data_IF_070287426273
#
_entry.id   IF_070287426273
#
_cell.length_a   1.000
_cell.length_b   1.000
_cell.length_c   1.000
_cell.angle_alpha   90.00
_cell.angle_beta   90.00
_cell.angle_gamma   90.00
#
_symmetry.space_group_name_H-M   'P 1'
#
loop_
_entity.id
_entity.type
_entity.pdbx_description
1 polymer ?
#
# COMPACT_ATOMS: atom_id res chain seq x y z
N UNK A 1 -40.48 -34.28 53.81
CA UNK A 1 -39.34 -34.82 52.96
C UNK A 1 -39.27 -33.55 51.90
N UNK A 2 -38.33 -33.13 51.87
CA UNK A 2 -36.45 -33.16 51.66
C UNK A 2 -36.43 -34.28 50.08
N UNK A 3 -35.63 -33.27 49.36
CA UNK A 3 -35.09 -33.90 48.36
C UNK A 3 -35.16 -34.24 46.94
N UNK A 4 -35.22 -34.24 46.05
CA UNK A 4 -33.88 -33.72 45.23
C UNK A 4 -33.74 -32.88 44.32
N UNK A 5 -32.84 -31.93 43.87
CA UNK A 5 -32.28 -30.85 43.18
C UNK A 5 -32.45 -31.32 41.55
N UNK A 6 -32.63 -30.68 40.61
CA UNK A 6 -32.60 -31.21 39.18
C UNK A 6 -32.13 -29.98 38.12
N UNK A 7 -31.03 -29.58 38.44
CA UNK A 7 -30.27 -28.99 37.43
C UNK A 7 -29.89 -29.79 36.09
N UNK A 8 -30.33 -29.10 34.93
CA UNK A 8 -29.03 -29.49 33.67
C UNK A 8 -28.43 -28.46 33.93
N UNK A 9 -27.68 -28.31 33.51
CA UNK A 9 -26.46 -27.58 33.21
C UNK A 9 -26.94 -27.30 31.73
N UNK A 10 -26.88 -26.19 31.71
CA UNK A 10 -26.99 -24.89 30.25
C UNK A 10 -25.77 -23.91 30.24
N UNK A 11 -24.89 -24.39 29.93
CA UNK A 11 -23.77 -23.10 29.75
C UNK A 11 -23.61 -23.53 28.37
N UNK A 12 -24.33 -22.43 27.81
CA UNK A 12 -24.65 -21.69 26.39
C UNK A 12 -23.61 -20.43 26.11
N UNK A 13 -22.09 -20.49 26.13
CA UNK A 13 -21.18 -20.52 24.95
C UNK A 13 -21.74 -18.89 24.49
N UNK A 14 -21.40 -17.95 24.83
CA UNK A 14 -20.29 -17.19 24.55
C UNK A 14 -20.67 -17.15 22.94
N UNK A 15 -21.33 -16.71 22.21
CA UNK A 15 -20.74 -15.87 20.65
C UNK A 15 -20.62 -14.67 20.80
N UNK A 16 -19.51 -13.90 21.11
CA UNK A 16 -18.96 -12.76 20.77
C UNK A 16 -18.93 -12.70 19.43
N UNK A 17 -19.97 -11.89 18.21
CA UNK A 17 -19.43 -11.48 17.51
C UNK A 17 -18.65 -10.55 17.69
N UNK A 18 -17.34 -10.94 17.59
CA UNK A 18 -16.00 -9.90 17.73
C UNK A 18 -15.80 -10.72 16.14
N UNK A 19 -17.15 -9.47 14.92
CA UNK A 19 -16.57 -9.42 13.76
C UNK A 19 -15.40 -8.88 13.43
N UNK A 20 -14.19 -9.98 13.82
CA UNK A 20 -12.98 -10.07 13.30
C UNK A 20 -12.70 -9.79 12.00
N UNK A 21 -12.81 -8.53 11.67
CA UNK A 21 -11.90 -7.80 10.33
C UNK A 21 -10.57 -8.22 11.02
N UNK A 22 -10.20 -9.04 10.60
CA UNK A 22 -8.49 -9.88 10.59
C UNK A 22 -8.63 -9.32 9.11
N UNK A 23 -7.68 -8.39 9.65
CA UNK A 23 -7.16 -7.51 8.37
C UNK A 23 -6.70 -8.15 7.64
N UNK A 24 -6.22 -8.91 6.32
CA UNK A 24 -5.77 -9.55 5.99
C UNK A 24 -4.28 -9.43 5.32
N UNK A 25 -3.37 -9.66 5.82
CA UNK A 25 -2.11 -9.60 5.80
C UNK A 25 -1.73 -9.70 4.48
N UNK A 26 -1.20 -9.26 3.67
CA UNK A 26 -0.90 -8.63 2.27
C UNK A 26 -2.40 -7.88 1.73
N UNK A 27 -1.80 -6.40 2.06
CA UNK A 27 -2.15 -5.40 1.20
C UNK A 27 -1.80 -5.53 -0.43
N UNK A 28 -2.03 -6.40 -1.38
CA UNK A 28 -1.65 -6.08 -2.40
C UNK A 28 -1.25 -4.73 -3.28
N UNK A 29 0.15 -4.39 -3.55
CA UNK A 29 0.24 -3.16 -3.91
C UNK A 29 0.08 -3.14 -5.19
N UNK A 30 -0.77 -2.48 -5.37
CA UNK A 30 -1.85 -2.75 -7.00
C UNK A 30 -2.88 -4.15 -7.46
N UNK A 31 -2.91 -4.24 -8.29
CA UNK A 31 -3.56 -5.62 -9.08
C UNK A 31 -2.60 -6.60 -9.23
N UNK A 32 -3.07 -7.96 -8.80
CA UNK A 32 -1.80 -9.30 -8.59
C UNK A 32 -0.64 -8.87 -9.70
N UNK A 33 0.06 -8.39 -8.61
CA UNK A 33 1.52 -8.61 -8.84
C UNK A 33 2.41 -7.95 -9.97
N UNK A 34 1.57 -7.61 -10.72
CA UNK A 34 2.43 -7.33 -12.32
C UNK A 34 3.10 -5.81 -11.93
N UNK A 35 4.47 -6.15 -11.95
CA UNK A 35 5.58 -5.13 -12.34
C UNK A 35 4.97 -4.62 -13.73
N UNK A 36 4.45 -3.31 -13.98
CA UNK A 36 4.93 -2.61 -15.50
C UNK A 36 6.32 -1.81 -16.06
N UNK A 37 7.15 -1.83 -14.38
CA UNK A 37 7.86 -1.00 -14.59
C UNK A 37 8.92 -1.07 -13.33
N UNK A 38 9.78 -1.04 -13.84
CA UNK A 38 11.36 -1.27 -12.65
C UNK A 38 12.13 0.84 -12.59
N UNK A 39 12.25 0.93 -11.43
CA UNK A 39 12.81 1.86 -11.34
C UNK A 39 14.28 1.67 -10.18
N UNK A 40 15.39 2.09 -10.68
CA UNK A 40 16.35 1.91 -10.05
C UNK A 40 17.34 3.07 -9.76
N UNK A 41 17.53 3.09 -8.38
CA UNK A 41 18.65 4.69 -8.22
C UNK A 41 18.04 6.24 -8.52
N UNK A 42 16.90 6.08 -9.04
CA UNK A 42 16.16 6.90 -9.32
C UNK A 42 16.10 8.29 -8.01
N UNK A 43 16.33 9.94 -8.28
CA UNK A 43 16.17 10.54 -7.73
C UNK A 43 14.48 10.95 -7.66
N UNK A 44 14.65 11.11 -6.35
CA UNK A 44 13.23 11.20 -6.27
C UNK A 44 12.53 12.09 -4.85
N UNK A 45 11.34 13.01 -4.98
CA UNK A 45 11.01 13.66 -4.16
C UNK A 45 9.74 13.38 -3.23
N UNK A 46 9.96 13.37 -2.39
CA UNK A 46 8.71 13.41 -1.24
C UNK A 46 8.05 14.10 -1.34
N UNK A 47 6.65 14.01 -1.61
CA UNK A 47 5.87 15.45 -1.71
C UNK A 47 4.43 15.20 -0.30
N UNK A 48 4.86 14.48 0.42
CA UNK A 48 3.52 13.38 1.87
C UNK A 48 2.64 12.26 0.33
N UNK A 49 1.78 12.08 2.17
CA UNK A 49 0.84 10.75 1.19
C UNK A 49 1.01 9.57 1.06
N UNK A 50 2.49 9.32 1.18
CA UNK A 50 3.20 8.32 0.62
C UNK A 50 3.53 8.47 -0.95
N UNK A 51 3.25 9.61 -1.05
CA UNK A 51 3.75 9.98 -2.86
C UNK A 51 5.23 10.58 -3.08
N UNK A 52 6.00 10.30 -4.01
CA UNK A 52 7.11 10.36 -4.48
C UNK A 52 6.79 10.95 -5.92
N UNK A 53 7.60 12.03 -6.19
CA UNK A 53 8.03 12.37 -7.35
C UNK A 53 9.25 11.86 -7.81
N UNK A 54 9.41 11.55 -9.24
CA UNK A 54 10.56 10.99 -9.83
C UNK A 54 10.80 11.35 -11.32
N UNK A 55 11.94 11.62 -11.93
CA UNK A 55 11.87 11.60 -13.17
C UNK A 55 11.65 10.79 -14.31
N UNK A 56 10.83 11.06 -15.34
CA UNK A 56 10.70 10.61 -16.32
C UNK A 56 11.18 11.19 -17.87
N UNK A 57 11.68 10.30 -18.45
CA UNK A 57 12.07 10.83 -20.10
C UNK A 57 10.84 10.92 -21.02
N UNK A 58 9.57 10.28 -20.93
CA UNK A 58 8.71 10.47 -21.37
C UNK A 58 7.99 11.92 -21.07
N UNK A 59 7.50 11.89 -19.68
CA UNK A 59 6.31 12.81 -19.05
C UNK A 59 6.91 13.93 -18.05
N UNK A 60 8.46 14.19 -18.41
CA UNK A 60 8.79 14.64 -17.40
C UNK A 60 9.47 14.13 -15.97
N UNK A 61 8.31 14.55 -15.31
CA UNK A 61 7.95 13.75 -14.34
C UNK A 61 7.31 12.59 -13.87
N UNK A 62 7.18 11.47 -12.81
CA UNK A 62 6.30 10.79 -12.66
C UNK A 62 6.02 10.81 -11.22
N UNK A 63 4.44 10.77 -10.71
CA UNK A 63 3.84 10.14 -9.30
C UNK A 63 3.66 8.64 -8.99
N UNK A 64 4.39 8.40 -8.13
CA UNK A 64 4.71 7.00 -7.64
C UNK A 64 4.19 7.54 -6.27
N UNK A 65 3.35 6.22 -5.80
CA UNK A 65 2.43 6.24 -4.23
C UNK A 65 2.94 4.98 -3.64
N UNK A 66 3.95 4.93 -2.53
CA UNK A 66 4.41 4.15 -2.02
C UNK A 66 3.12 3.33 -1.71
N UNK A 67 3.23 1.94 -1.50
CA UNK A 67 2.70 0.56 -0.92
C UNK A 67 2.74 0.51 0.61
N UNK A 68 3.74 0.77 1.28
CA UNK A 68 4.47 0.93 2.38
C UNK A 68 4.47 2.33 2.68
N UNK A 69 3.77 3.27 3.96
CA UNK A 69 4.52 4.40 3.95
C UNK A 69 4.93 4.59 5.38
N UNK A 70 6.48 5.14 5.06
CA UNK A 70 6.90 5.50 6.47
C UNK A 70 6.87 6.92 6.38
N UNK A 71 5.95 6.86 8.28
CA UNK A 71 5.84 8.11 9.15
C UNK A 71 7.20 8.74 9.33
N UNK A 72 8.65 8.58 8.89
CA UNK A 72 10.04 9.08 8.88
C UNK A 72 10.69 9.72 7.61
N UNK A 73 9.55 9.47 6.47
CA UNK A 73 10.12 10.53 5.44
C UNK A 73 9.63 12.01 5.03
N UNK A 74 10.50 12.85 5.11
CA UNK A 74 10.38 14.10 5.18
C UNK A 74 10.09 14.68 3.70
N UNK A 75 8.68 15.60 4.08
CA UNK A 75 8.19 16.22 2.87
C UNK A 75 9.56 17.27 2.37
N UNK A 76 9.69 16.98 1.11
CA UNK A 76 10.48 18.03 0.10
C UNK A 76 10.02 19.60 1.09
N UNK A 77 11.25 20.75 0.59
CA UNK A 77 11.02 21.98 0.98
C UNK A 77 10.25 22.87 -0.15
N UNK A 78 10.92 22.42 -1.41
CA UNK A 78 10.08 22.82 -2.35
C UNK A 78 10.32 21.84 -3.61
N UNK A 79 9.63 22.29 -4.97
CA UNK A 79 9.88 21.49 -6.25
C UNK A 79 11.07 21.36 -6.99
N UNK A 80 12.11 21.48 -6.59
CA UNK A 80 13.29 21.70 -7.43
C UNK A 80 14.53 20.78 -5.86
N UNK A 81 13.87 20.69 -4.86
CA UNK A 81 14.54 19.72 -3.76
C UNK A 81 14.39 18.30 -3.79
N UNK A 82 15.14 17.84 -4.33
CA UNK A 82 15.14 16.35 -4.61
C UNK A 82 16.36 15.60 -3.03
N UNK A 83 15.42 15.05 -2.12
CA UNK A 83 15.43 14.61 -0.91
C UNK A 83 15.77 13.44 -0.58
N UNK A 84 15.56 12.26 -1.57
CA UNK A 84 15.89 10.78 -1.90
C UNK A 84 16.27 10.09 -2.55
N UNK A 85 16.69 9.32 -2.75
CA UNK A 85 17.11 8.30 -4.35
C UNK A 85 16.16 7.01 -4.01
N UNK A 86 15.08 6.78 -4.73
CA UNK A 86 14.30 5.47 -4.61
C UNK A 86 14.85 4.31 -5.41
N UNK A 87 14.41 3.21 -5.28
CA UNK A 87 14.64 2.25 -6.20
C UNK A 87 13.10 1.06 -6.19
N UNK A 88 12.67 0.62 -7.15
CA UNK A 88 11.63 -0.06 -6.66
C UNK A 88 10.61 -0.29 -8.22
N UNK A 89 9.56 -0.89 -8.08
CA UNK A 89 8.79 -1.84 -8.78
C UNK A 89 7.05 -1.12 -8.94
N UNK A 90 7.05 -0.58 -9.81
CA UNK A 90 5.56 0.32 -10.14
C UNK A 90 4.80 -1.07 -10.59
N UNK A 91 3.73 -1.07 -9.87
CA UNK A 91 2.79 -2.51 -10.21
C UNK A 91 1.09 -1.64 -10.81
N UNK A 92 0.90 -2.45 -11.52
CA UNK A 92 -0.46 -2.05 -12.32
C UNK A 92 -1.80 -1.35 -10.96
N UNK A 93 -2.36 -0.09 -11.39
CA UNK A 93 -3.15 -0.23 -10.63
C UNK A 93 -4.41 -0.95 -11.29
N UNK A 94 -5.28 -1.45 -10.19
CA UNK A 94 -6.51 -2.42 -10.43
C UNK A 94 -7.47 -1.47 -11.31
N UNK A 95 -8.08 -1.30 -12.00
CA UNK A 95 -8.91 -0.31 -13.43
C UNK A 95 -10.11 -1.10 -13.16
N UNK A 96 -10.70 -1.12 -13.20
CA UNK A 96 -12.47 -1.56 -12.92
C UNK A 96 -12.73 -2.53 -14.45
N UNK A 97 -13.98 -3.07 -14.45
CA UNK A 97 -14.33 -4.50 -14.87
C UNK A 97 -13.81 -4.54 -17.05
N UNK A 98 -13.24 -3.57 -17.17
CA UNK A 98 -12.52 -2.96 -18.21
C UNK A 98 -11.11 -2.46 -18.32
N UNK A 99 -9.77 -3.18 -18.04
CA UNK A 99 -9.00 -2.35 -17.29
C UNK A 99 -7.87 -2.34 -18.74
N UNK A 100 -8.14 -3.59 -19.94
CA UNK A 100 -7.48 -3.41 -21.33
C UNK A 100 -7.75 -1.91 -22.03
N UNK A 101 -8.84 -1.22 -22.01
CA UNK A 101 -9.13 -0.52 -22.72
C UNK A 101 -8.34 0.92 -22.12
N UNK A 102 -7.90 0.88 -20.98
CA UNK A 102 -7.23 2.39 -20.52
C UNK A 102 -5.61 2.07 -21.01
N UNK A 103 -5.02 3.11 -21.27
CA UNK A 103 -3.53 3.17 -21.08
C UNK A 103 -3.14 2.90 -19.87
N UNK A 104 -2.44 2.39 -19.05
CA UNK A 104 -1.56 2.46 -17.89
C UNK A 104 -1.10 4.02 -17.87
N UNK A 105 -1.20 4.08 -16.27
CA UNK A 105 -1.15 5.60 -16.07
C UNK A 105 0.84 5.47 -16.23
N UNK A 106 1.50 6.57 -16.23
CA UNK A 106 2.89 6.49 -16.53
C UNK A 106 3.71 5.80 -14.78
N UNK A 107 2.68 6.99 -14.21
CA UNK A 107 2.90 6.28 -12.44
C UNK A 107 1.79 5.50 -11.84
N UNK A 108 1.93 5.29 -10.55
CA UNK A 108 1.17 4.11 -10.12
C UNK A 108 1.39 3.71 -8.74
N UNK A 109 1.11 2.98 -8.10
CA UNK A 109 1.80 2.28 -6.85
C UNK A 109 3.07 1.89 -6.82
N UNK A 110 4.04 2.11 -6.02
CA UNK A 110 5.49 1.11 -5.72
C UNK A 110 5.97 0.44 -4.95
N UNK A 111 6.41 -0.39 -5.10
CA UNK A 111 6.74 -1.58 -3.78
C UNK A 111 8.43 -0.74 -3.75
N UNK A 112 8.51 0.13 -2.93
CA UNK A 112 10.16 0.47 -2.74
C UNK A 112 10.69 -0.61 -2.07
N UNK A 113 11.73 -1.12 -2.82
CA UNK A 113 12.72 -1.85 -2.81
C UNK A 113 14.27 -1.33 -1.89
N UNK A 114 14.66 0.08 -2.06
CA UNK A 114 15.52 0.70 -1.32
C UNK A 114 15.06 2.41 -1.97
N UNK A 115 15.77 2.60 -0.40
CA UNK A 115 15.11 3.99 -0.07
C UNK A 115 16.31 4.98 0.44
N UNK A 116 16.95 6.18 0.17
CA UNK A 116 18.47 6.51 0.83
C UNK A 116 17.68 7.99 1.13
N UNK A 117 17.94 8.81 1.90
CA UNK A 117 17.76 9.83 2.45
C UNK A 117 19.34 10.55 1.59
N UNK A 118 19.16 11.46 0.46
CA UNK A 118 20.33 12.70 -0.07
C UNK A 118 20.93 13.51 1.33
#
# INVERSE_FOLDING_TARGET
MRFIIKAPFYFILLFFFVSSCSKGDDEDCGCDGSTYRTIENLQARYSGDGTFVVPDTNVGFLKVSACDVDTAWEISKDEKTWNYTISGNITKTCLGPNPELRLPPSGGPIQITDIKKM
#
